data_IF_032722790004
#
_entry.id   IF_032722790004
#
_cell.length_a   1.000
_cell.length_b   1.000
_cell.length_c   1.000
_cell.angle_alpha   90.00
_cell.angle_beta   90.00
_cell.angle_gamma   90.00
#
_symmetry.space_group_name_H-M   'P 1'
#
loop_
_entity.id
_entity.type
_entity.pdbx_description
1 polymer ?
#
# COMPACT_ATOMS: atom_id res chain seq x y z
N UNK A 1 46.63 45.58 -35.59
CA UNK A 1 45.61 44.40 -35.19
C UNK A 1 44.45 45.41 -35.03
N UNK A 2 43.38 45.93 -36.29
CA UNK A 2 42.01 44.72 -36.50
C UNK A 2 41.98 43.54 -35.91
N UNK A 3 40.44 43.79 -35.50
CA UNK A 3 39.84 44.53 -36.37
C UNK A 3 38.05 44.48 -35.22
N UNK A 4 37.30 44.76 -35.89
CA UNK A 4 35.82 45.03 -35.89
C UNK A 4 34.89 43.27 -34.97
N UNK A 5 33.85 44.00 -33.71
CA UNK A 5 32.67 43.28 -34.15
C UNK A 5 31.85 44.11 -33.21
N UNK A 6 30.91 44.85 -33.40
CA UNK A 6 29.56 44.73 -33.55
C UNK A 6 28.53 44.41 -32.55
N UNK A 7 27.72 45.47 -32.20
CA UNK A 7 26.62 45.62 -31.57
C UNK A 7 25.34 44.57 -32.10
N UNK A 8 25.04 43.69 -30.77
CA UNK A 8 23.87 43.06 -31.24
C UNK A 8 22.81 43.51 -29.73
N UNK A 9 21.94 44.29 -29.56
CA UNK A 9 20.57 44.44 -28.48
C UNK A 9 20.14 43.37 -28.76
N UNK A 10 19.58 42.68 -27.59
CA UNK A 10 18.23 42.12 -28.19
C UNK A 10 16.98 43.16 -28.22
N UNK A 11 16.13 42.92 -28.99
CA UNK A 11 14.66 44.08 -28.90
C UNK A 11 13.74 43.36 -28.17
N UNK A 12 12.90 43.85 -27.31
CA UNK A 12 12.44 44.56 -26.32
C UNK A 12 11.06 44.18 -27.00
N UNK A 13 10.02 43.58 -27.53
CA UNK A 13 8.65 43.36 -28.06
C UNK A 13 7.56 43.43 -26.86
N UNK A 14 6.94 44.28 -26.93
CA UNK A 14 5.79 44.94 -25.87
C UNK A 14 4.94 43.70 -25.95
N UNK A 15 4.15 44.17 -25.03
CA UNK A 15 3.08 43.40 -24.32
C UNK A 15 2.64 42.89 -22.75
N UNK A 16 2.80 43.50 -21.95
CA UNK A 16 1.80 43.91 -20.91
C UNK A 16 2.51 44.62 -19.86
N UNK A 17 1.32 45.43 -19.23
CA UNK A 17 2.09 46.64 -18.05
C UNK A 17 2.36 45.33 -16.65
N UNK A 18 3.55 45.71 -16.51
CA UNK A 18 4.54 44.96 -15.29
C UNK A 18 4.04 46.31 -14.40
N UNK A 19 3.54 46.90 -13.36
CA UNK A 19 3.65 47.45 -12.29
C UNK A 19 3.85 47.19 -11.35
N UNK A 20 4.90 47.17 -10.81
CA UNK A 20 5.33 47.16 -9.53
C UNK A 20 4.80 47.61 -8.23
N UNK A 21 4.00 46.63 -7.47
CA UNK A 21 3.75 46.95 -5.71
C UNK A 21 4.16 46.06 -4.88
N UNK A 22 4.82 46.24 -3.89
CA UNK A 22 5.55 45.44 -2.94
C UNK A 22 5.05 44.57 -2.20
N UNK A 23 5.21 43.75 -1.43
CA UNK A 23 5.23 42.43 -0.82
C UNK A 23 4.34 41.27 -1.45
N UNK A 24 4.47 40.61 -2.44
CA UNK A 24 5.02 39.25 -2.39
C UNK A 24 3.65 38.19 -2.70
N UNK A 25 3.01 38.71 -3.08
CA UNK A 25 2.12 37.88 -3.15
C UNK A 25 1.38 37.78 -4.80
N UNK A 26 2.04 36.41 -5.30
CA UNK A 26 1.47 36.21 -6.19
C UNK A 26 0.75 34.50 -6.72
N UNK A 27 -1.01 35.12 -6.71
CA UNK A 27 -1.97 33.90 -7.12
C UNK A 27 -1.53 33.13 -8.41
N UNK A 28 -1.80 32.45 -8.98
CA UNK A 28 -1.95 31.99 -10.45
C UNK A 28 -3.06 30.84 -10.24
N UNK A 29 -3.89 31.19 -10.66
CA UNK A 29 -5.11 30.73 -10.81
C UNK A 29 -5.00 29.49 -12.40
N UNK A 30 -4.27 28.80 -12.29
CA UNK A 30 -4.58 27.64 -13.58
C UNK A 30 -3.82 26.48 -12.87
N UNK A 31 -3.13 25.59 -11.55
CA UNK A 31 -2.75 23.87 -11.91
C UNK A 31 -3.02 23.41 -10.28
N UNK A 32 -4.40 22.89 -10.60
CA UNK A 32 -4.53 21.97 -9.69
C UNK A 32 -3.30 21.06 -9.95
N UNK A 33 -2.46 20.74 -9.07
CA UNK A 33 -1.25 20.22 -8.54
C UNK A 33 -1.26 19.99 -7.33
N UNK A 34 -1.37 18.90 -6.48
CA UNK A 34 -0.62 18.59 -5.53
C UNK A 34 1.01 18.73 -5.38
N UNK A 35 1.70 20.12 -4.89
CA UNK A 35 3.12 19.80 -4.69
C UNK A 35 3.57 19.83 -3.53
N UNK A 36 4.19 18.49 -3.38
CA UNK A 36 4.93 18.77 -2.38
C UNK A 36 6.12 19.45 -2.23
N UNK A 37 6.33 20.18 -1.36
CA UNK A 37 7.35 21.08 -1.70
C UNK A 37 8.80 20.45 -1.18
N UNK A 38 9.30 20.51 -2.23
CA UNK A 38 10.82 19.59 -2.77
C UNK A 38 12.17 20.04 -1.50
N UNK A 39 11.91 20.13 -0.48
CA UNK A 39 12.73 20.55 0.74
C UNK A 39 13.77 19.20 0.40
N UNK A 40 14.84 18.85 -0.22
CA UNK A 40 16.07 18.29 -0.28
C UNK A 40 15.45 16.93 0.12
N UNK A 41 15.32 15.98 -0.56
CA UNK A 41 15.18 14.62 -0.20
C UNK A 41 15.80 13.70 0.61
N UNK A 42 17.02 14.19 1.29
CA UNK A 42 17.34 13.45 2.54
C UNK A 42 16.71 14.34 3.87
N UNK A 43 16.06 15.21 4.27
CA UNK A 43 15.35 15.66 5.47
C UNK A 43 13.97 15.23 5.72
N UNK A 44 12.92 14.35 4.69
CA UNK A 44 11.49 13.65 5.36
C UNK A 44 11.75 11.98 5.26
N UNK A 45 13.39 11.71 4.90
CA UNK A 45 13.01 10.33 4.86
C UNK A 45 13.14 9.41 5.82
N UNK A 46 13.47 9.65 6.96
CA UNK A 46 12.70 8.49 8.61
C UNK A 46 11.44 9.28 8.53
N UNK A 47 10.39 9.99 7.97
CA UNK A 47 9.28 10.29 8.08
C UNK A 47 8.30 9.72 7.11
N UNK A 48 9.46 9.25 5.92
CA UNK A 48 8.61 8.61 4.54
C UNK A 48 8.69 7.05 5.11
N UNK A 49 9.59 6.88 5.43
CA UNK A 49 10.31 4.92 6.39
C UNK A 49 9.20 4.76 7.39
N UNK A 50 8.85 5.35 8.54
CA UNK A 50 7.82 5.19 9.51
C UNK A 50 6.27 5.37 8.88
N UNK A 51 6.05 6.35 7.82
CA UNK A 51 4.72 5.94 7.18
C UNK A 51 4.57 4.96 6.34
N UNK A 52 5.58 4.47 5.31
CA UNK A 52 6.09 3.53 4.68
C UNK A 52 5.82 1.89 5.79
N UNK A 53 6.97 2.03 6.39
CA UNK A 53 6.67 0.71 7.73
C UNK A 53 5.28 0.30 8.10
N UNK A 54 4.43 1.20 8.70
CA UNK A 54 3.06 1.42 9.35
C UNK A 54 1.85 0.74 8.61
N UNK A 55 1.79 1.90 6.92
CA UNK A 55 0.65 1.85 6.05
C UNK A 55 1.31 0.65 5.41
N UNK A 56 2.56 -0.11 5.01
CA UNK A 56 2.77 -1.13 4.42
C UNK A 56 1.69 -2.29 4.27
N UNK A 57 1.22 -2.45 2.92
CA UNK A 57 0.49 -3.55 2.73
C UNK A 57 -1.22 -3.47 3.29
N UNK A 58 -1.25 -1.62 3.53
CA UNK A 58 -2.86 -1.46 3.73
C UNK A 58 -3.17 -0.78 3.00
N UNK A 59 -4.48 -0.69 2.70
CA UNK A 59 -5.44 0.04 1.77
C UNK A 59 -6.46 0.58 2.70
N UNK A 60 -6.74 1.72 2.76
CA UNK A 60 -7.92 2.66 3.49
C UNK A 60 -9.06 2.42 3.51
N UNK A 61 -10.14 2.55 4.22
CA UNK A 61 -11.46 2.12 4.56
C UNK A 61 -12.34 3.52 4.86
N UNK A 62 -12.65 4.57 3.72
CA UNK A 62 -13.01 5.81 3.64
C UNK A 62 -14.15 5.67 4.89
N UNK A 63 -15.08 4.75 5.08
CA UNK A 63 -16.02 4.77 6.24
C UNK A 63 -15.60 4.76 7.48
N UNK A 64 -14.36 3.92 7.92
CA UNK A 64 -13.64 3.95 8.60
C UNK A 64 -12.64 5.25 9.29
N UNK A 65 -12.63 5.91 8.37
CA UNK A 65 -11.59 7.09 8.22
C UNK A 65 -12.72 8.06 8.66
N UNK A 66 -14.30 8.44 8.45
CA UNK A 66 -14.65 9.25 8.77
C UNK A 66 -15.44 8.65 10.06
N UNK A 67 -15.45 8.01 10.27
CA UNK A 67 -16.37 6.77 11.67
C UNK A 67 -15.13 7.64 12.87
N UNK A 68 -13.57 7.80 12.33
CA UNK A 68 -12.30 7.89 13.79
C UNK A 68 -12.00 9.27 13.80
N UNK A 69 -12.97 10.05 13.20
CA UNK A 69 -13.03 10.99 12.87
C UNK A 69 -12.18 12.46 11.75
N UNK A 70 -11.55 11.70 10.87
CA UNK A 70 -11.36 12.38 9.38
C UNK A 70 -12.43 13.67 8.66
N UNK A 71 -12.32 14.46 8.16
CA UNK A 71 -12.75 14.90 7.08
C UNK A 71 -12.16 15.29 5.84
N UNK A 72 -13.41 15.10 5.15
CA UNK A 72 -13.01 15.75 3.51
C UNK A 72 -12.73 16.64 3.21
N UNK A 73 -11.93 16.87 2.48
CA UNK A 73 -11.40 18.22 2.00
C UNK A 73 -10.11 17.95 0.70
N UNK A 74 -10.53 18.91 -0.43
CA UNK A 74 -9.48 18.69 -1.16
C UNK A 74 -9.00 17.22 -1.75
N UNK A 75 -10.45 16.29 -1.96
CA UNK A 75 -10.18 15.27 -2.78
C UNK A 75 -9.22 14.14 -1.70
N UNK A 76 -8.86 14.66 -0.17
CA UNK A 76 -8.57 13.99 0.87
C UNK A 76 -8.92 13.58 2.23
N UNK A 77 -9.02 13.13 2.64
CA UNK A 77 -9.08 13.22 3.81
C UNK A 77 -7.96 13.40 5.12
N UNK A 78 -8.48 14.35 5.87
CA UNK A 78 -7.90 15.31 6.90
C UNK A 78 -8.39 14.99 8.50
N UNK A 79 -7.11 14.45 9.08
CA UNK A 79 -7.43 14.60 10.27
C UNK A 79 -6.32 15.10 11.06
N UNK A 80 -6.52 15.86 12.20
CA UNK A 80 -6.01 16.85 13.19
C UNK A 80 -5.82 16.73 14.43
N UNK A 81 -4.92 16.54 15.47
CA UNK A 81 -4.42 15.94 16.58
C UNK A 81 -3.22 17.36 17.22
N UNK A 82 -3.99 17.31 18.30
CA UNK A 82 -2.93 18.48 19.21
C UNK A 82 -2.44 17.25 20.07
N UNK A 83 -0.78 18.07 20.13
CA UNK A 83 -0.04 17.14 20.65
C UNK A 83 0.64 17.70 21.91
N UNK A 84 1.07 17.18 22.65
CA UNK A 84 2.03 17.96 23.80
C UNK A 84 1.32 19.03 24.55
N UNK A 85 -0.33 18.86 24.69
CA UNK A 85 -0.94 19.82 25.52
C UNK A 85 -1.11 21.55 24.70
N UNK A 86 -0.94 21.34 23.39
CA UNK A 86 -1.92 22.15 22.23
C UNK A 86 -0.87 22.75 21.78
N UNK A 87 0.60 22.49 22.03
CA UNK A 87 1.57 23.03 21.70
C UNK A 87 1.84 23.16 20.16
N UNK A 88 1.41 21.69 19.58
CA UNK A 88 2.08 20.89 18.52
C UNK A 88 0.84 20.65 17.84
N UNK A 89 0.53 20.99 16.25
CA UNK A 89 -0.87 20.20 15.91
C UNK A 89 -0.11 18.74 14.60
N UNK A 90 -0.54 18.25 14.87
CA UNK A 90 0.08 16.91 14.03
C UNK A 90 -1.87 17.25 12.83
N UNK A 91 -0.75 17.06 11.71
CA UNK A 91 -1.99 16.40 10.80
C UNK A 91 -1.83 15.47 9.80
N UNK A 92 -2.65 14.50 10.14
CA UNK A 92 -2.77 13.02 8.83
C UNK A 92 -3.48 13.36 7.76
N UNK A 93 -2.71 13.33 6.06
CA UNK A 93 -3.20 13.55 5.07
C UNK A 93 -3.57 12.19 4.56
N UNK A 94 -4.52 11.72 3.58
CA UNK A 94 -4.97 10.47 2.77
C UNK A 94 -5.54 10.82 1.67
N UNK A 95 -4.56 10.60 0.60
CA UNK A 95 -5.44 11.18 -0.36
C UNK A 95 -6.65 9.97 -1.28
N UNK A 96 -6.92 9.97 -1.74
CA UNK A 96 -7.55 8.93 -2.50
C UNK A 96 -6.72 8.15 -3.22
N UNK A 97 -5.55 8.38 -3.93
CA UNK A 97 -4.80 7.18 -4.70
C UNK A 97 -4.34 6.75 -3.29
N UNK A 98 -3.97 6.99 -2.38
CA UNK A 98 -3.84 5.99 -1.13
C UNK A 98 -2.29 6.59 -1.03
N UNK A 99 -1.85 7.65 -0.89
CA UNK A 99 -0.82 8.45 -0.93
C UNK A 99 -1.11 9.41 0.88
N UNK A 100 -0.08 8.88 1.71
CA UNK A 100 -0.17 9.57 2.82
C UNK A 100 0.69 10.39 3.37
N UNK A 101 0.32 11.62 3.65
CA UNK A 101 1.22 13.08 4.13
C UNK A 101 1.27 13.15 5.42
N UNK A 102 1.81 13.67 5.94
CA UNK A 102 2.06 13.53 8.04
C UNK A 102 2.71 14.89 7.97
N UNK A 103 1.96 16.27 9.24
CA UNK A 103 3.18 17.22 9.15
C UNK A 103 2.83 17.21 10.31
N UNK A 104 4.20 18.55 11.25
CA UNK A 104 3.75 18.75 12.61
C UNK A 104 3.84 19.90 12.47
N UNK A 105 2.86 21.08 12.81
CA UNK A 105 2.79 22.54 13.32
C UNK A 105 2.75 22.59 14.43
N UNK A 106 4.16 23.92 14.94
CA UNK A 106 4.63 24.32 16.03
C UNK A 106 3.73 25.30 15.85
N UNK A 107 2.56 25.29 17.01
CA UNK A 107 1.32 26.64 17.14
C UNK A 107 2.27 27.95 17.90
N UNK A 108 3.19 27.46 19.01
CA UNK A 108 3.89 29.26 18.98
C UNK A 108 4.94 29.24 17.45
N UNK A 109 5.58 28.92 17.33
CA UNK A 109 6.56 29.53 16.42
C UNK A 109 6.12 29.91 15.26
N UNK A 110 4.91 29.48 14.84
CA UNK A 110 4.20 29.08 13.34
C UNK A 110 5.19 29.22 12.13
N UNK A 111 5.56 27.97 12.62
CA UNK A 111 6.25 27.08 11.33
C UNK A 111 6.03 26.27 11.54
N UNK A 112 6.12 25.01 10.25
CA UNK A 112 6.42 23.25 10.83
C UNK A 112 7.43 22.56 11.19
N UNK A 113 7.45 22.00 12.54
CA UNK A 113 8.10 21.19 13.34
C UNK A 113 9.20 20.32 12.53
N UNK A 114 9.93 20.39 11.72
CA UNK A 114 10.50 19.42 10.90
C UNK A 114 11.55 18.69 11.53
N UNK A 115 11.71 18.71 13.06
CA UNK A 115 13.09 18.32 13.48
C UNK A 115 12.61 16.58 13.92
N UNK A 116 11.38 16.25 14.13
CA UNK A 116 11.08 14.97 14.27
C UNK A 116 11.55 13.78 13.43
N UNK A 117 11.61 14.23 11.93
CA UNK A 117 11.91 13.39 10.53
C UNK A 117 13.67 13.25 10.39
N UNK A 118 14.02 14.04 11.38
CA UNK A 118 15.53 14.22 11.22
C UNK A 118 16.41 12.84 11.88
N UNK A 119 16.54 11.95 11.42
CA UNK A 119 17.65 10.84 11.90
C UNK A 119 18.07 10.51 13.26
N UNK A 120 19.05 11.95 13.28
CA UNK A 120 20.37 12.09 13.90
C UNK A 120 19.77 13.07 15.47
N UNK A 121 18.38 13.77 15.02
CA UNK A 121 17.86 14.59 16.18
C UNK A 121 17.52 14.05 17.51
N UNK A 122 18.28 14.61 18.55
CA UNK A 122 17.79 14.03 19.89
C UNK A 122 17.24 14.57 21.32
N UNK A 123 16.60 14.07 21.71
CA UNK A 123 16.10 14.83 23.25
C UNK A 123 14.73 14.52 23.43
N UNK A 124 14.40 15.22 24.69
CA UNK A 124 13.29 14.68 25.72
C UNK A 124 12.00 14.48 24.26
N UNK A 125 12.24 15.99 24.06
CA UNK A 125 10.96 16.41 23.47
C UNK A 125 10.77 15.86 22.02
N UNK A 126 11.72 16.10 20.89
CA UNK A 126 12.03 15.26 19.85
C UNK A 126 11.57 13.76 19.93
N UNK A 127 12.29 12.86 21.02
CA UNK A 127 11.18 11.66 21.57
C UNK A 127 10.01 11.69 21.66
N UNK A 128 9.31 12.73 22.61
CA UNK A 128 7.84 12.14 23.12
C UNK A 128 7.29 12.52 21.88
N UNK A 129 7.32 13.81 20.70
CA UNK A 129 6.61 13.99 19.24
C UNK A 129 6.86 12.70 18.55
N UNK A 130 7.91 12.02 18.80
CA UNK A 130 7.69 10.93 18.14
C UNK A 130 7.17 9.71 18.22
N UNK A 131 6.95 9.12 19.74
CA UNK A 131 6.14 8.38 19.72
C UNK A 131 4.62 9.00 20.15
N UNK A 132 4.69 10.11 20.26
CA UNK A 132 3.04 10.50 19.60
C UNK A 132 2.66 10.87 18.28
N UNK A 133 3.65 10.46 17.67
CA UNK A 133 3.12 10.84 16.06
C UNK A 133 2.91 9.09 15.70
N UNK A 134 3.97 8.38 16.08
CA UNK A 134 3.79 6.82 15.74
C UNK A 134 2.85 6.59 16.75
N UNK A 135 2.55 6.44 17.44
CA UNK A 135 1.02 6.38 18.29
C UNK A 135 0.25 6.65 17.43
N UNK A 136 -0.16 7.73 17.10
CA UNK A 136 -1.31 8.36 16.14
C UNK A 136 -1.55 7.32 14.68
N UNK A 137 -0.30 7.38 14.46
CA UNK A 137 -0.47 6.72 12.83
C UNK A 137 -0.61 5.35 12.88
N UNK A 138 0.12 4.50 13.79
CA UNK A 138 -0.45 3.01 13.90
C UNK A 138 -2.17 3.18 14.57
N UNK A 139 -2.30 3.68 15.47
CA UNK A 139 -3.97 3.46 15.91
C UNK A 139 -4.96 3.61 14.59
N UNK A 140 -4.70 4.49 13.69
CA UNK A 140 -5.47 4.92 12.67
C UNK A 140 -4.68 3.89 11.85
N UNK A 141 -4.05 3.04 11.71
CA UNK A 141 -3.80 1.64 10.78
C UNK A 141 -4.57 0.84 10.99
N UNK A 142 -4.35 0.99 12.14
CA UNK A 142 -5.45 -0.46 13.32
C UNK A 142 -6.95 -0.43 12.71
N UNK A 143 -7.24 0.93 13.26
CA UNK A 143 -9.11 0.80 13.06
C UNK A 143 -9.74 1.12 11.76
N UNK A 144 -8.78 2.23 10.94
CA UNK A 144 -9.21 2.72 9.42
C UNK A 144 -8.18 1.93 8.35
N UNK A 145 -7.78 1.05 8.68
CA UNK A 145 -6.97 0.04 7.27
C UNK A 145 -7.52 -0.80 7.34
N UNK A 146 -8.02 -1.96 6.15
CA UNK A 146 -7.56 -3.04 6.17
C UNK A 146 -6.48 -3.50 5.53
N UNK A 147 -5.84 -4.67 5.67
CA UNK A 147 -5.06 -5.42 5.32
C UNK A 147 -4.79 -6.02 3.32
N UNK A 148 -4.18 -5.20 2.66
CA UNK A 148 -4.29 -5.40 1.40
C UNK A 148 -2.69 -5.58 1.04
N UNK A 149 -2.80 -7.35 1.10
CA UNK A 149 -1.29 -7.72 0.86
C UNK A 149 -1.16 -7.91 -1.32
N UNK A 150 -2.45 -8.47 -1.45
CA UNK A 150 -2.54 -8.92 -2.56
C UNK A 150 -2.72 -7.80 -3.89
N UNK A 151 -2.31 -7.89 -4.97
CA UNK A 151 -2.47 -6.34 -5.46
C UNK A 151 -3.16 -6.74 -7.40
N UNK A 152 -3.14 -8.13 -7.50
CA UNK A 152 -3.75 -8.64 -8.90
C UNK A 152 -5.26 -8.70 -8.67
N UNK A 153 -6.12 -7.81 -9.69
CA UNK A 153 -7.89 -7.99 -9.58
C UNK A 153 -8.18 -9.03 -8.97
N UNK A 154 -7.69 -10.10 -9.85
CA UNK A 154 -7.96 -11.66 -9.66
C UNK A 154 -7.84 -12.46 -8.22
N UNK A 155 -6.71 -11.91 -7.72
CA UNK A 155 -6.94 -12.68 -5.85
C UNK A 155 -7.71 -11.93 -5.20
N UNK A 156 -7.93 -10.80 -5.38
CA UNK A 156 -8.92 -9.67 -5.04
C UNK A 156 -10.06 -10.47 -4.97
N UNK A 157 -10.54 -10.96 -6.16
CA UNK A 157 -12.01 -11.34 -6.28
C UNK A 157 -12.00 -12.79 -5.72
N UNK A 158 -11.12 -13.87 -5.57
CA UNK A 158 -10.96 -15.12 -5.25
C UNK A 158 -11.24 -14.95 -3.14
N UNK A 159 -10.40 -13.83 -3.14
CA UNK A 159 -10.80 -13.09 -1.43
C UNK A 159 -12.07 -12.98 -1.10
N UNK A 160 -12.86 -12.21 -2.14
CA UNK A 160 -13.94 -11.63 -1.95
C UNK A 160 -15.37 -13.02 -2.23
N UNK A 161 -14.75 -13.75 -3.20
CA UNK A 161 -15.98 -15.08 -3.51
C UNK A 161 -15.98 -16.26 -2.04
N UNK A 162 -14.34 -16.24 -1.56
CA UNK A 162 -14.32 -17.28 -0.52
C UNK A 162 -14.95 -16.21 0.86
N UNK A 163 -15.19 -15.06 0.96
CA UNK A 163 -15.57 -14.28 2.21
C UNK A 163 -17.15 -14.74 1.56
N UNK A 164 -17.90 -14.30 0.73
CA UNK A 164 -19.31 -14.73 0.51
C UNK A 164 -19.49 -15.86 0.73
N UNK A 165 -19.06 -16.69 -0.15
CA UNK A 165 -18.98 -18.44 0.20
C UNK A 165 -18.64 -19.30 1.55
N UNK A 166 -17.75 -18.90 2.07
CA UNK A 166 -17.67 -19.30 3.18
C UNK A 166 -16.97 -18.70 4.69
N UNK A 167 -17.31 -17.42 4.17
CA UNK A 167 -17.14 -16.33 5.53
C UNK A 167 -15.47 -16.67 5.97
N UNK A 168 -15.11 -17.34 5.31
CA UNK A 168 -13.11 -17.11 5.82
C UNK A 168 -12.37 -16.02 4.84
N UNK A 169 -11.72 -15.40 5.94
CA UNK A 169 -10.76 -14.23 5.69
C UNK A 169 -9.69 -14.89 5.57
N UNK A 170 -8.73 -14.47 4.65
CA UNK A 170 -7.07 -14.57 4.56
C UNK A 170 -6.19 -14.62 6.01
N UNK A 171 -5.70 -15.52 6.51
CA UNK A 171 -5.09 -15.53 8.01
C UNK A 171 -3.62 -15.55 7.25
N UNK A 172 -2.67 -14.33 8.14
CA UNK A 172 -0.97 -14.18 8.06
C UNK A 172 -0.19 -15.05 9.09
N UNK A 173 0.48 -16.15 8.74
CA UNK A 173 1.34 -17.15 9.87
C UNK A 173 2.40 -16.55 9.82
N UNK A 174 2.76 -15.82 8.62
CA UNK A 174 4.55 -15.74 8.66
C UNK A 174 4.82 -14.50 8.50
N UNK A 175 5.54 -13.61 10.11
CA UNK A 175 6.05 -12.56 9.80
C UNK A 175 7.21 -12.13 8.28
N UNK A 176 8.34 -13.18 8.29
CA UNK A 176 8.61 -12.82 7.29
C UNK A 176 8.37 -12.86 5.69
N UNK A 177 7.76 -13.64 5.92
CA UNK A 177 6.47 -13.77 4.48
C UNK A 177 5.39 -12.94 4.62
N UNK A 178 5.06 -12.04 5.22
CA UNK A 178 4.03 -11.52 5.64
C UNK A 178 2.98 -10.68 3.78
N UNK A 179 3.54 -11.49 2.99
CA UNK A 179 2.98 -11.18 1.71
C UNK A 179 2.10 -12.67 0.98
N UNK A 180 2.48 -13.61 2.06
CA UNK A 180 1.64 -14.90 1.93
C UNK A 180 0.65 -15.21 2.60
N UNK A 181 -0.36 -15.60 2.74
CA UNK A 181 -1.89 -15.98 3.19
C UNK A 181 -2.20 -17.53 3.19
N UNK A 182 -3.13 -17.93 3.91
CA UNK A 182 -3.81 -19.25 4.61
C UNK A 182 -5.01 -18.85 4.30
N UNK A 183 -5.59 -19.61 3.80
CA UNK A 183 -7.53 -20.34 3.75
C UNK A 183 -7.69 -21.18 4.50
N UNK A 184 -8.58 -21.28 6.14
CA UNK A 184 -8.88 -22.19 7.11
C UNK A 184 -10.05 -22.58 6.92
N UNK A 185 -10.10 -23.83 7.14
CA UNK A 185 -11.80 -24.36 7.88
C UNK A 185 -12.07 -23.71 9.12
N UNK A 186 -13.24 -22.83 9.85
CA UNK A 186 -13.46 -22.78 10.86
C UNK A 186 -13.81 -23.80 11.52
N UNK A 187 -14.29 -24.78 11.36
CA UNK A 187 -14.41 -26.26 11.92
C UNK A 187 -13.73 -27.23 12.07
N UNK A 188 -12.59 -27.33 11.79
CA UNK A 188 -11.55 -28.06 11.70
C UNK A 188 -10.04 -27.80 11.85
N UNK A 189 -9.55 -26.33 11.19
CA UNK A 189 -9.23 -25.64 11.41
C UNK A 189 -7.64 -26.29 10.66
N UNK A 190 -8.08 -27.17 9.54
CA UNK A 190 -7.27 -27.56 8.20
C UNK A 190 -7.29 -26.33 6.91
N UNK A 191 -6.33 -25.90 6.00
CA UNK A 191 -6.40 -24.95 5.11
C UNK A 191 -6.58 -25.85 3.80
N UNK A 192 -7.47 -25.03 3.44
CA UNK A 192 -7.30 -25.48 1.97
C UNK A 192 -7.20 -24.64 0.75
N UNK A 193 -7.15 -23.55 1.16
CA UNK A 193 -6.25 -22.69 0.46
C UNK A 193 -4.30 -21.99 1.16
N UNK A 194 -3.55 -21.76 -0.02
CA UNK A 194 -2.42 -20.99 0.27
C UNK A 194 -2.71 -19.70 -0.82
N UNK A 195 -2.51 -18.57 -0.05
CA UNK A 195 -2.41 -17.87 -1.40
C UNK A 195 -0.75 -17.21 -1.71
N UNK A 196 -0.20 -16.77 -2.37
CA UNK A 196 1.58 -17.07 -2.15
C UNK A 196 2.04 -15.97 -3.35
N UNK A 197 2.91 -14.75 -2.68
CA UNK A 197 3.57 -13.93 -3.73
C UNK A 197 5.07 -14.72 -4.15
N UNK A 198 5.58 -15.28 -5.37
CA UNK A 198 6.72 -15.94 -5.23
C UNK A 198 7.28 -15.72 -7.14
N UNK A 199 8.65 -15.12 -7.13
CA UNK A 199 9.06 -15.48 -8.43
C UNK A 199 8.57 -15.93 -9.21
N UNK A 200 8.21 -16.24 -10.72
CA UNK A 200 7.65 -16.53 -11.44
C UNK A 200 9.19 -17.82 -12.18
N UNK A 201 10.10 -17.77 -11.90
CA UNK A 201 11.19 -18.08 -12.02
C UNK A 201 11.36 -19.60 -11.33
N UNK A 202 10.46 -19.60 -9.70
CA UNK A 202 10.23 -20.21 -9.03
C UNK A 202 9.27 -21.57 -9.34
N UNK A 203 8.82 -21.29 -10.45
CA UNK A 203 7.56 -22.05 -10.54
C UNK A 203 7.76 -22.61 -12.40
N UNK A 204 9.32 -22.49 -13.00
CA UNK A 204 10.27 -23.06 -14.20
C UNK A 204 9.89 -22.02 -15.71
N UNK A 205 9.24 -20.92 -15.02
CA UNK A 205 9.00 -19.92 -16.14
C UNK A 205 10.21 -19.23 -16.19
N UNK A 206 10.66 -18.50 -17.60
CA UNK A 206 11.90 -17.27 -17.47
C UNK A 206 11.55 -15.98 -17.28
N UNK A 207 11.37 -15.50 -16.09
CA UNK A 207 11.33 -14.67 -14.91
C UNK A 207 11.45 -14.46 -13.95
N UNK A 208 12.31 -13.30 -13.77
CA UNK A 208 11.95 -12.87 -12.17
C UNK A 208 10.79 -12.20 -11.73
N UNK A 209 9.77 -11.87 -11.99
CA UNK A 209 9.03 -10.89 -11.93
C UNK A 209 8.09 -11.82 -10.79
N UNK A 210 7.72 -11.14 -9.82
CA UNK A 210 6.49 -11.91 -9.16
C UNK A 210 5.30 -11.88 -9.14
N UNK A 211 4.58 -13.02 -9.25
CA UNK A 211 3.25 -13.69 -9.29
C UNK A 211 2.64 -13.63 -8.35
N UNK A 212 1.53 -13.44 -8.49
CA UNK A 212 0.04 -14.32 -7.07
C UNK A 212 -0.38 -15.51 -7.20
N UNK A 213 -0.39 -16.47 -6.90
CA UNK A 213 -0.75 -18.08 -6.95
C UNK A 213 -1.36 -18.30 -5.92
N UNK A 214 -2.25 -19.34 -6.07
CA UNK A 214 -3.01 -20.21 -4.96
C UNK A 214 -2.48 -21.18 -5.49
N UNK A 215 -2.43 -21.98 -4.06
CA UNK A 215 -2.08 -23.19 -4.02
C UNK A 215 -3.34 -24.15 -3.15
N UNK A 216 -4.06 -24.81 -4.17
CA UNK A 216 -5.22 -25.65 -3.76
C UNK A 216 -5.25 -27.34 -3.91
N UNK A 217 -5.79 -28.08 -2.97
CA UNK A 217 -5.70 -29.33 -2.73
C UNK A 217 -6.70 -29.70 -3.93
N UNK A 218 -6.17 -30.90 -4.64
CA UNK A 218 -6.82 -31.75 -5.92
C UNK A 218 -7.00 -32.91 -4.84
N UNK A 219 -8.23 -34.17 -5.57
CA UNK A 219 -8.22 -35.63 -5.94
C UNK A 219 -6.33 -35.79 -6.04
N UNK A 220 -5.71 -37.33 -5.50
CA UNK A 220 -4.46 -37.02 -6.08
C UNK A 220 -4.63 -37.80 -7.18
N UNK A 221 -5.87 -38.72 -7.14
CA UNK A 221 -5.57 -39.94 -8.57
C UNK A 221 -6.05 -38.52 -9.96
N UNK A 222 -6.57 -37.71 -9.84
CA UNK A 222 -6.62 -36.54 -10.95
C UNK A 222 -5.43 -35.27 -10.91
N UNK A 223 -4.38 -35.26 -9.90
CA UNK A 223 -3.67 -33.92 -9.72
C UNK A 223 -2.59 -33.82 -11.44
N UNK A 224 -2.51 -35.15 -12.11
CA UNK A 224 -1.96 -35.30 -13.51
C UNK A 224 -2.75 -34.61 -14.71
N UNK A 225 -4.67 -34.47 -14.42
CA UNK A 225 -5.15 -33.77 -14.88
C UNK A 225 -5.64 -32.83 -14.91
N UNK A 226 -5.02 -31.92 -14.25
CA UNK A 226 -4.90 -30.25 -13.65
C UNK A 226 -3.45 -29.56 -14.13
N UNK A 227 -2.57 -30.39 -13.83
CA UNK A 227 -1.13 -29.83 -14.08
C UNK A 227 -0.56 -29.91 -16.04
N UNK A 228 -0.78 -28.25 -16.07
CA UNK A 228 -0.74 -28.07 -17.67
C UNK A 228 1.07 -27.81 -17.64
N UNK A 229 1.72 -27.56 -16.61
CA UNK A 229 3.06 -26.71 -16.88
C UNK A 229 3.32 -25.01 -17.00
N UNK A 230 1.88 -24.61 -17.19
CA UNK A 230 1.62 -23.17 -17.55
C UNK A 230 1.31 -22.01 -16.97
N UNK A 231 -0.13 -22.52 -16.58
CA UNK A 231 -1.13 -22.20 -15.85
C UNK A 231 -1.31 -22.65 -14.50
N UNK A 232 -0.90 -24.16 -14.04
CA UNK A 232 -1.26 -25.33 -13.16
C UNK A 232 -0.04 -25.65 -12.83
N UNK A 233 0.74 -25.65 -11.64
CA UNK A 233 2.02 -26.54 -11.59
C UNK A 233 1.79 -27.49 -10.29
N UNK A 234 2.68 -28.16 -9.90
CA UNK A 234 2.41 -29.03 -8.88
C UNK A 234 2.85 -28.27 -7.73
N UNK A 235 2.12 -28.34 -6.36
CA UNK A 235 1.87 -27.60 -5.25
C UNK A 235 3.23 -26.92 -4.97
N UNK A 236 3.17 -25.73 -4.38
CA UNK A 236 4.62 -24.72 -4.28
C UNK A 236 4.93 -25.05 -2.63
N UNK A 237 5.86 -25.50 -2.23
CA UNK A 237 5.82 -25.20 -0.64
C UNK A 237 4.81 -26.66 0.16
N UNK A 238 3.94 -27.07 -1.11
CA UNK A 238 3.02 -28.00 -0.44
C UNK A 238 3.30 -29.28 -0.64
N UNK A 239 2.34 -30.60 -0.54
CA UNK A 239 2.59 -31.73 -1.28
C UNK A 239 1.75 -32.08 -2.51
N UNK A 240 3.12 -32.22 -3.28
CA UNK A 240 2.86 -32.13 -4.49
C UNK A 240 1.78 -33.61 -5.31
N UNK A 241 1.54 -34.22 -4.30
CA UNK A 241 0.63 -35.85 -5.06
C UNK A 241 -1.03 -34.78 -4.44
N UNK A 242 -1.27 -34.09 -3.54
CA UNK A 242 -2.69 -33.73 -2.79
C UNK A 242 -2.82 -31.84 -2.81
N UNK A 243 -1.60 -31.25 -3.65
CA UNK A 243 -1.94 -29.83 -4.27
C UNK A 243 -1.16 -29.47 -5.30
N UNK A 244 -1.92 -28.45 -6.30
CA UNK A 244 -1.61 -27.58 -7.06
C UNK A 244 -1.19 -26.39 -6.30
N UNK A 245 -0.54 -26.11 -7.41
CA UNK A 245 -0.56 -24.48 -7.97
C UNK A 245 -0.90 -23.62 -9.19
N UNK A 246 -1.81 -22.84 -8.81
CA UNK A 246 -2.54 -22.25 -10.12
C UNK A 246 -1.51 -20.57 -10.01
N UNK A 247 -1.24 -20.42 -11.44
CA UNK A 247 -0.80 -19.31 -11.89
C UNK A 247 -2.00 -18.25 -12.59
N UNK A 248 -2.96 -17.80 -12.09
CA UNK A 248 -4.23 -17.42 -12.98
C UNK A 248 -3.30 -16.46 -14.26
N UNK A 249 -4.37 -16.83 -15.31
CA UNK A 249 -3.78 -16.03 -16.82
C UNK A 249 -4.41 -14.93 -17.27
N UNK A 250 -6.26 -14.95 -16.78
CA UNK A 250 -7.00 -13.98 -17.60
C UNK A 250 -8.27 -14.28 -16.80
N UNK A 251 -9.10 -13.40 -16.53
CA UNK A 251 -10.52 -13.18 -15.85
C UNK A 251 -11.02 -14.63 -16.18
N UNK A 252 -11.30 -15.22 -17.54
CA UNK A 252 -11.87 -16.20 -17.58
C UNK A 252 -11.72 -17.56 -17.10
N UNK A 253 -10.47 -17.68 -16.16
CA UNK A 253 -9.95 -18.65 -15.45
C UNK A 253 -10.41 -18.54 -13.99
N UNK A 254 -10.93 -17.26 -13.65
CA UNK A 254 -12.14 -16.86 -12.30
C UNK A 254 -12.89 -18.28 -11.89
N UNK A 255 -13.64 -18.59 -12.87
CA UNK A 255 -15.10 -19.31 -12.44
C UNK A 255 -14.00 -21.07 -12.04
N UNK A 256 -13.15 -21.16 -13.07
CA UNK A 256 -12.82 -22.60 -12.50
C UNK A 256 -11.71 -22.74 -11.57
N UNK A 257 -11.27 -21.52 -10.88
CA UNK A 257 -10.36 -21.86 -9.86
C UNK A 257 -10.95 -21.53 -8.64
N UNK A 258 -12.48 -20.79 -8.54
CA UNK A 258 -13.35 -20.72 -7.55
C UNK A 258 -13.94 -22.50 -7.30
N UNK A 259 -14.00 -23.00 -8.75
CA UNK A 259 -14.30 -24.99 -8.65
C UNK A 259 -13.58 -24.80 -7.77
N UNK A 260 -12.41 -24.82 -8.18
CA UNK A 260 -10.89 -25.61 -7.84
C UNK A 260 -11.04 -25.81 -5.81
N UNK A 261 -11.29 -24.30 -5.40
CA UNK A 261 -11.61 -23.41 -4.19
C UNK A 261 -12.52 -24.89 -3.66
N UNK A 262 -13.57 -24.53 -4.53
CA UNK A 262 -14.74 -25.75 -3.78
C UNK A 262 -14.54 -27.03 -2.97
N UNK A 263 -13.38 -27.55 -4.33
CA UNK A 263 -12.97 -29.14 -4.21
C UNK A 263 -12.43 -28.99 -3.21
N UNK A 264 -10.97 -28.17 -2.64
CA UNK A 264 -10.14 -28.28 -2.06
C UNK A 264 -11.08 -27.75 -0.69
N UNK A 265 -12.23 -26.88 -0.27
CA UNK A 265 -12.44 -26.86 0.85
C UNK A 265 -13.55 -28.37 1.50
N UNK A 266 -13.53 -29.10 0.29
CA UNK A 266 -14.29 -30.29 0.61
C UNK A 266 -13.70 -31.24 1.25
N UNK A 267 -12.53 -31.20 0.29
CA UNK A 267 -11.56 -32.26 0.40
C UNK A 267 -10.79 -31.47 1.60
N UNK A 268 -10.62 -30.69 2.05
CA UNK A 268 -10.21 -30.26 3.77
C UNK A 268 -11.18 -30.82 4.97
N UNK A 269 -13.01 -30.83 4.40
CA UNK A 269 -13.71 -31.24 5.62
C UNK A 269 -13.58 -33.00 6.19
N UNK A 270 -12.70 -33.55 4.95
CA UNK A 270 -12.25 -35.06 5.56
C UNK A 270 -11.14 -35.27 6.80
N UNK A 271 -11.73 -36.48 7.49
CA UNK A 271 -10.85 -36.80 8.60
C UNK A 271 -9.42 -37.47 7.78
N UNK A 272 -8.65 -37.09 8.92
CA UNK A 272 -6.93 -37.54 8.54
C UNK A 272 -7.65 -39.50 8.22
N UNK A 273 -7.38 -39.86 7.54
CA UNK A 273 -7.15 -41.23 7.66
C UNK A 273 -6.12 -41.93 7.88
#
# INVERSE_FOLDING_TARGET
>A
MRGKTSRKTPVFREGKKCRLVGKGEIVDKKRKKCYTLIGSKARNKMKDDIIAKIFKNRTAEYDKLTAYGFFEENDAFLYRKNLCGEDMTLTVKICRDGTIDVDIFDNEAQDYYTLFSVPDAAGGFVGKIRAEYENVLTDIAEKCFRREVFKTSYVKDLIGYVRATYGDEPEYLWEKFSENAIWRRKDNRKWYGVILTVSRRKLGLDSEEKAEIVDLRVPTEDIEKYVDGKSVFYGYHMNKKHWISVLPQDDEDLKKICKAIDISYALAAKPKK
#
